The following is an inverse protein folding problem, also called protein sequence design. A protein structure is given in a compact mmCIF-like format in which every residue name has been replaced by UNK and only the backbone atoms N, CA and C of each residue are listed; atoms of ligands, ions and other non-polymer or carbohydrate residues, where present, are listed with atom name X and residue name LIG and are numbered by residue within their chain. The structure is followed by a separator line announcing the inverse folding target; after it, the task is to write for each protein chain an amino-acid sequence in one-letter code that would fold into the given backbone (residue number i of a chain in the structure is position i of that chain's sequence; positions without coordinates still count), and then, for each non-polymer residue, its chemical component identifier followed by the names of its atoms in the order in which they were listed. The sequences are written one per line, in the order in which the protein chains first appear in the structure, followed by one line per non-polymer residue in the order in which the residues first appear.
data_IF_698173681084
#
_entry.id   IF_698173681084
#
_cell.length_a   1.000
_cell.length_b   1.000
_cell.length_c   1.000
_cell.angle_alpha   90.00
_cell.angle_beta   90.00
_cell.angle_gamma   90.00
#
_symmetry.space_group_name_H-M   'P 1'
#
loop_
_entity.id
_entity.type
_entity.pdbx_description
1 polymer ?
#
# COMPACT_ATOMS: atom_id res chain seq x y z
N UNK A 1 -26.76 2.46 -2.00
CA UNK A 1 -25.84 2.05 -0.39
C UNK A 1 -25.98 0.64 -0.38
N UNK A 2 -24.97 -0.16 -0.22
CA UNK A 2 -25.31 -1.37 0.29
C UNK A 2 -25.85 -1.67 1.79
N UNK A 3 -26.25 -2.71 1.93
CA UNK A 3 -26.43 -2.96 3.40
C UNK A 3 -25.84 -3.52 3.99
N UNK A 4 -25.29 -3.96 4.48
CA UNK A 4 -24.21 -4.96 5.49
C UNK A 4 -24.70 -5.88 6.99
N UNK A 5 -25.62 -5.72 7.05
CA UNK A 5 -26.56 -6.45 8.04
C UNK A 5 -27.11 -7.50 7.88
N UNK A 6 -26.33 -8.29 8.66
CA UNK A 6 -26.83 -9.69 9.08
C UNK A 6 -25.80 -10.29 7.29
N UNK A 7 -25.04 -9.07 6.54
CA UNK A 7 -23.95 -9.96 5.65
C UNK A 7 -22.92 -10.45 6.37
N UNK A 8 -22.91 -12.03 5.51
CA UNK A 8 -21.28 -13.00 5.85
C UNK A 8 -20.61 -12.93 4.83
N UNK A 9 -19.60 -12.52 5.25
CA UNK A 9 -17.39 -12.53 4.64
C UNK A 9 -17.40 -13.63 5.36
N UNK A 10 -16.87 -14.83 3.55
CA UNK A 10 -15.81 -15.16 3.80
C UNK A 10 -14.50 -15.12 3.67
N UNK A 11 -13.50 -14.78 4.02
CA UNK A 11 -11.86 -14.42 3.80
C UNK A 11 -11.43 -15.55 2.99
N UNK A 12 -10.69 -15.61 1.93
CA UNK A 12 -10.10 -17.17 1.61
C UNK A 12 -8.34 -16.42 1.57
N UNK A 13 -7.44 -17.03 2.23
CA UNK A 13 -6.35 -16.51 2.37
C UNK A 13 -6.46 -16.40 3.76
N UNK A 14 -5.14 -17.35 4.07
CA UNK A 14 -4.50 -17.18 5.42
C UNK A 14 -3.35 -16.06 5.54
N UNK A 15 -3.07 -15.38 4.91
CA UNK A 15 -1.71 -14.24 4.57
C UNK A 15 -1.93 -13.33 5.85
N UNK A 16 -1.10 -12.21 6.24
CA UNK A 16 -1.70 -11.14 6.65
C UNK A 16 -2.13 -10.58 6.42
N UNK A 17 -2.35 -10.19 5.39
CA UNK A 17 -4.00 -9.15 4.96
C UNK A 17 -5.02 -9.86 5.43
N UNK A 18 -5.41 -11.09 4.62
CA UNK A 18 -6.63 -12.31 5.37
C UNK A 18 -6.73 -11.97 6.79
N UNK A 19 -6.00 -12.26 7.56
CA UNK A 19 -5.73 -12.29 9.26
C UNK A 19 -6.39 -11.12 9.30
N UNK A 20 -5.44 -10.09 9.23
CA UNK A 20 -5.73 -8.48 9.67
C UNK A 20 -7.00 -8.30 9.56
N UNK A 21 -7.89 -8.60 7.81
CA UNK A 21 -9.26 -8.04 7.76
C UNK A 21 -10.10 -8.72 8.34
N UNK A 22 -10.11 -10.21 8.56
CA UNK A 22 -10.78 -10.91 9.75
C UNK A 22 -10.65 -10.12 10.77
N UNK A 23 -9.83 -9.77 11.44
CA UNK A 23 -9.65 -9.48 12.83
C UNK A 23 -10.70 -8.29 12.59
N UNK A 24 -10.38 -6.89 11.95
CA UNK A 24 -10.86 -5.70 11.69
C UNK A 24 -12.15 -5.44 11.28
N UNK A 25 -12.53 -6.72 10.45
CA UNK A 25 -14.36 -6.86 10.02
C UNK A 25 -14.81 -7.50 11.49
N UNK A 26 -14.59 -8.63 12.31
CA UNK A 26 -14.86 -9.01 13.31
C UNK A 26 -15.20 -7.84 14.08
N UNK A 27 -14.10 -6.88 14.59
CA UNK A 27 -14.00 -5.96 15.57
C UNK A 27 -15.18 -5.26 15.04
N UNK A 28 -15.53 -4.68 13.47
CA UNK A 28 -16.12 -4.11 13.25
C UNK A 28 -17.77 -4.64 13.12
N UNK A 29 -17.87 -5.65 13.90
CA UNK A 29 -19.07 -6.40 14.21
C UNK A 29 -20.10 -7.01 12.74
N UNK A 30 -19.09 -7.71 11.85
CA UNK A 30 -19.93 -8.52 10.61
C UNK A 30 -19.43 -9.76 10.73
N UNK A 31 -20.22 -10.55 10.18
CA UNK A 31 -20.60 -11.72 10.71
C UNK A 31 -19.05 -12.42 9.57
N UNK A 32 -17.92 -13.05 9.98
CA UNK A 32 -16.80 -13.35 9.35
C UNK A 32 -16.85 -14.78 9.29
N UNK A 33 -16.54 -15.31 8.48
CA UNK A 33 -16.09 -16.69 7.87
C UNK A 33 -14.09 -16.80 7.47
N UNK A 34 -13.54 -17.14 8.12
CA UNK A 34 -12.02 -17.52 7.99
C UNK A 34 -11.04 -16.78 9.09
N UNK A 35 -9.83 -16.40 8.07
CA UNK A 35 -9.59 -16.90 6.87
C UNK A 35 -9.13 -18.37 6.77
N UNK A 36 -9.87 -18.54 5.59
CA UNK A 36 -9.71 -20.28 5.05
C UNK A 36 -8.67 -20.40 3.82
N UNK A 37 -8.03 -21.39 4.35
CA UNK A 37 -6.83 -21.81 3.34
C UNK A 37 -7.33 -22.11 1.54
N UNK A 38 -6.33 -22.56 1.08
CA UNK A 38 -6.56 -22.91 -0.23
C UNK A 38 -7.87 -23.86 -0.54
N UNK A 39 -8.31 -23.93 -1.78
CA UNK A 39 -9.63 -24.39 -2.04
C UNK A 39 -10.70 -24.84 -1.30
N UNK A 40 -11.35 -23.51 -0.80
CA UNK A 40 -12.34 -22.85 0.15
C UNK A 40 -12.99 -22.40 -0.94
N UNK A 41 -14.19 -22.60 -0.71
CA UNK A 41 -15.38 -22.34 -2.12
C UNK A 41 -16.09 -21.40 -1.38
N UNK A 42 -15.85 -21.05 -0.34
CA UNK A 42 -16.59 -19.50 0.29
C UNK A 42 -18.21 -20.22 1.09
N UNK A 43 -18.33 -21.35 1.29
CA UNK A 43 -19.95 -21.68 0.89
C UNK A 43 -20.54 -20.96 1.95
N UNK A 44 -22.10 -20.44 1.84
CA UNK A 44 -22.75 -20.02 3.09
C UNK A 44 -22.62 -18.27 3.57
N UNK A 45 -21.58 -17.61 2.37
CA UNK A 45 -21.13 -16.39 2.60
C UNK A 45 -21.90 -15.60 1.38
N UNK A 46 -22.17 -14.37 1.79
CA UNK A 46 -22.96 -13.55 1.03
C UNK A 46 -22.10 -12.70 -0.17
N UNK A 47 -20.50 -12.56 0.44
CA UNK A 47 -19.40 -11.96 -0.19
C UNK A 47 -18.01 -13.17 0.40
N UNK A 48 -17.34 -13.23 -0.50
CA UNK A 48 -16.12 -13.81 -0.52
C UNK A 48 -14.95 -12.75 -1.43
N UNK A 49 -14.02 -12.89 -0.35
CA UNK A 49 -12.73 -11.92 -0.13
C UNK A 49 -11.96 -12.64 -0.57
N UNK A 50 -10.97 -12.79 -1.56
CA UNK A 50 -9.74 -13.19 -2.16
C UNK A 50 -8.97 -12.68 -1.63
N UNK A 51 -7.57 -12.99 -0.63
CA UNK A 51 -7.20 -12.10 0.21
C UNK A 51 -5.70 -12.99 -0.36
N UNK A 52 -5.56 -13.46 -1.56
CA UNK A 52 -4.23 -14.66 -1.95
C UNK A 52 -3.32 -13.57 -2.90
N UNK A 53 -2.02 -14.62 -2.88
CA UNK A 53 -1.39 -13.94 -4.41
C UNK A 53 -2.38 -13.58 -5.56
N UNK A 54 -1.70 -12.65 -6.33
CA UNK A 54 -2.18 -12.22 -7.41
C UNK A 54 -2.89 -13.12 -8.78
N UNK A 55 -1.36 -13.81 -8.86
CA UNK A 55 -1.42 -15.29 -9.31
C UNK A 55 -2.51 -16.04 -9.10
N UNK A 56 -2.94 -16.12 -8.32
CA UNK A 56 -3.71 -17.28 -7.29
C UNK A 56 -4.87 -17.02 -7.60
N UNK A 57 -5.57 -15.47 -7.96
CA UNK A 57 -6.99 -14.75 -8.01
C UNK A 57 -7.97 -15.66 -8.91
N UNK A 58 -7.36 -16.15 -9.68
CA UNK A 58 -8.68 -16.77 -10.64
C UNK A 58 -8.38 -18.48 -10.54
N UNK A 59 -7.59 -18.86 -10.03
CA UNK A 59 -8.03 -20.30 -9.89
C UNK A 59 -8.97 -20.51 -8.17
N UNK A 60 -9.23 -19.42 -7.22
CA UNK A 60 -9.40 -18.80 -6.14
C UNK A 60 -10.73 -18.51 -6.66
N UNK A 61 -10.87 -17.86 -7.47
CA UNK A 61 -12.38 -17.70 -8.20
C UNK A 61 -13.43 -18.49 -8.38
N UNK A 62 -12.53 -19.59 -9.32
CA UNK A 62 -12.73 -20.49 -9.62
C UNK A 62 -13.39 -21.41 -8.39
N UNK A 63 -12.87 -21.72 -7.54
CA UNK A 63 -13.40 -22.66 -6.42
C UNK A 63 -15.04 -22.22 -5.80
N UNK A 64 -15.14 -20.99 -5.96
CA UNK A 64 -16.30 -20.19 -5.30
C UNK A 64 -17.14 -20.52 -6.03
N UNK A 65 -18.59 -21.00 -5.67
CA UNK A 65 -19.70 -21.36 -6.07
C UNK A 65 -20.05 -20.17 -6.52
N UNK A 66 -21.12 -20.17 -7.62
CA UNK A 66 -22.24 -18.55 -8.38
C UNK A 66 -23.15 -18.34 -6.59
N UNK A 67 -23.45 -17.28 -6.80
CA UNK A 67 -24.26 -16.86 -5.88
C UNK A 67 -23.73 -15.60 -5.46
N UNK A 68 -22.76 -15.72 -4.26
CA UNK A 68 -22.39 -14.70 -4.12
C UNK A 68 -21.39 -13.56 -4.60
N UNK A 69 -21.07 -12.10 -4.02
CA UNK A 69 -20.35 -11.58 -4.25
C UNK A 69 -19.07 -12.06 -4.19
N UNK A 70 -18.27 -11.81 -5.12
CA UNK A 70 -16.28 -12.35 -4.99
C UNK A 70 -15.73 -10.94 -4.91
N UNK A 71 -14.93 -10.73 -4.52
CA UNK A 71 -14.00 -9.96 -4.20
C UNK A 71 -12.88 -9.70 -4.15
N UNK A 72 -11.98 -9.51 -4.73
CA UNK A 72 -9.96 -9.13 -3.94
C UNK A 72 -9.41 -8.42 -3.20
N UNK A 73 -8.25 -8.16 -3.53
CA UNK A 73 -7.75 -7.11 -2.33
C UNK A 73 -6.21 -6.79 -3.21
N UNK A 74 -6.28 -7.22 -4.63
CA UNK A 74 -5.02 -7.17 -5.46
C UNK A 74 -5.24 -5.37 -5.91
N UNK A 75 -3.66 -4.49 -5.75
CA UNK A 75 -4.15 -3.34 -6.38
C UNK A 75 -3.95 -3.40 -7.14
N UNK A 76 -3.41 -4.13 -8.41
CA UNK A 76 -3.02 -4.38 -9.57
C UNK A 76 -3.73 -4.99 -10.67
N UNK A 77 -4.25 -5.88 -10.28
CA UNK A 77 -5.79 -7.41 -10.80
C UNK A 77 -6.63 -6.18 -11.31
N UNK A 78 -6.73 -6.73 -11.96
CA UNK A 78 -8.45 -6.12 -12.54
C UNK A 78 -9.63 -7.20 -12.24
N UNK A 79 -10.72 -6.70 -12.45
CA UNK A 79 -11.88 -7.70 -12.08
C UNK A 79 -11.87 -8.64 -13.10
N UNK A 80 -10.98 -8.93 -14.31
CA UNK A 80 -11.52 -9.86 -14.94
C UNK A 80 -11.12 -11.29 -14.68
N UNK A 81 -10.45 -11.71 -13.70
CA UNK A 81 -9.75 -13.34 -13.24
C UNK A 81 -11.24 -13.42 -11.95
N UNK A 82 -12.01 -12.77 -12.06
CA UNK A 82 -13.47 -13.05 -11.01
C UNK A 82 -14.43 -13.42 -11.91
N UNK A 83 -14.53 -13.11 -13.30
CA UNK A 83 -15.26 -13.89 -13.78
C UNK A 83 -15.58 -15.42 -13.73
N UNK A 84 -16.47 -16.22 -13.61
CA UNK A 84 -18.34 -15.10 -14.49
C UNK A 84 -18.93 -14.60 -12.88
N UNK A 85 -18.70 -14.79 -11.67
CA UNK A 85 -18.80 -13.76 -10.76
C UNK A 85 -19.16 -12.68 -10.48
N UNK A 86 -20.65 -11.88 -10.18
CA UNK A 86 -20.79 -10.65 -10.30
C UNK A 86 -19.49 -10.14 -8.76
N UNK A 87 -18.43 -9.15 -9.66
CA UNK A 87 -17.05 -9.01 -8.43
C UNK A 87 -17.07 -7.59 -8.31
N UNK A 88 -15.79 -7.46 -7.14
CA UNK A 88 -15.19 -5.95 -6.55
C UNK A 88 -13.94 -6.60 -6.74
N UNK A 89 -13.65 -5.44 -5.92
CA UNK A 89 -11.90 -5.00 -5.66
C UNK A 89 -12.25 -3.86 -4.89
N UNK A 90 -10.84 -4.31 -3.84
CA UNK A 90 -10.93 -3.38 -2.78
C UNK A 90 -9.51 -3.85 -2.08
N UNK A 91 -8.48 -2.58 -2.83
CA UNK A 91 -7.52 -2.61 -2.19
C UNK A 91 -6.77 -1.29 -0.83
N UNK A 92 -7.24 -2.13 0.25
CA UNK A 92 -6.22 -1.03 1.24
C UNK A 92 -4.74 -1.25 1.16
N UNK A 93 -4.59 0.71 1.08
CA UNK A 93 -3.28 1.21 1.16
C UNK A 93 -2.60 1.38 1.91
N UNK A 94 -2.04 0.61 2.31
CA UNK A 94 -1.53 0.15 3.87
C UNK A 94 -0.46 -1.35 3.44
N UNK A 95 0.32 -0.66 5.01
CA UNK A 95 1.82 -1.83 4.98
C UNK A 95 1.30 -2.95 6.10
N UNK A 96 1.15 -4.10 5.93
CA UNK A 96 1.21 -4.83 6.47
C UNK A 96 2.75 -5.60 7.22
N UNK A 97 3.22 -5.24 8.23
CA UNK A 97 4.66 -5.76 8.52
C UNK A 97 4.13 -7.51 9.85
N UNK A 98 5.21 -7.99 9.57
CA UNK A 98 4.70 -9.08 10.54
C UNK A 98 4.87 -8.82 11.95
N UNK A 99 4.17 -8.91 12.91
CA UNK A 99 4.33 -8.71 14.39
C UNK A 99 3.87 -7.35 14.76
N UNK A 100 3.57 -6.56 13.77
CA UNK A 100 3.03 -5.25 13.81
C UNK A 100 1.57 -4.86 13.94
N UNK A 101 1.08 -4.27 14.99
CA UNK A 101 -0.67 -3.65 14.90
C UNK A 101 -1.31 -3.39 13.60
N UNK A 102 -2.13 -3.61 12.95
CA UNK A 102 -2.77 -3.10 11.73
C UNK A 102 -3.79 -2.47 12.19
N UNK A 103 -4.00 -0.69 11.53
CA UNK A 103 -5.30 -0.46 11.63
C UNK A 103 -5.64 0.44 10.57
N UNK A 104 -6.99 -0.61 9.83
CA UNK A 104 -7.14 -0.11 8.70
C UNK A 104 -7.63 1.71 8.64
N UNK A 105 -8.06 2.47 9.66
CA UNK A 105 -8.58 3.30 9.97
C UNK A 105 -8.06 4.69 9.48
N UNK A 106 -8.56 5.43 8.38
CA UNK A 106 -8.10 6.25 7.46
C UNK A 106 -7.19 5.82 6.68
N UNK A 107 -6.39 5.05 6.11
CA UNK A 107 -6.07 4.62 4.89
C UNK A 107 -6.99 4.57 3.78
N UNK A 108 -6.43 4.54 2.79
CA UNK A 108 -7.29 4.65 1.39
C UNK A 108 -7.28 3.41 1.32
N UNK A 109 -8.83 3.44 0.21
CA UNK A 109 -8.72 2.06 -0.37
C UNK A 109 -9.16 1.88 -2.05
N UNK A 110 -8.71 1.22 -2.29
CA UNK A 110 -9.26 1.79 -4.05
C UNK A 110 -10.22 0.67 -4.15
N UNK A 111 -11.41 1.16 -4.91
CA UNK A 111 -12.67 -0.08 -4.79
C UNK A 111 -12.93 0.01 -6.43
N UNK A 112 -13.18 -1.15 -6.96
CA UNK A 112 -14.09 -1.16 -8.46
C UNK A 112 -15.12 -2.52 -8.01
N UNK A 113 -15.73 -1.79 -8.93
CA UNK A 113 -17.30 -3.48 -9.23
C UNK A 113 -17.60 -3.49 -10.34
N UNK A 114 -17.47 -4.63 -10.64
CA UNK A 114 -18.66 -5.43 -12.14
C UNK A 114 -19.94 -4.70 -12.15
N UNK A 115 -20.45 -4.47 -11.18
CA UNK A 115 -22.14 -4.18 -11.33
C UNK A 115 -21.90 -3.04 -9.94
N UNK A 116 -22.82 -1.85 -10.06
CA UNK A 116 -23.58 -0.86 -9.27
C UNK A 116 -23.14 -1.56 -8.26
N UNK A 117 -24.09 -2.64 -8.12
CA UNK A 117 -24.60 -3.87 -6.56
C UNK A 117 -22.86 -3.87 -5.97
N UNK A 118 -22.10 -4.41 -6.73
CA UNK A 118 -21.08 -4.77 -6.47
C UNK A 118 -20.24 -3.92 -6.04
N UNK A 119 -20.07 -2.90 -6.67
CA UNK A 119 -19.24 -1.47 -6.27
C UNK A 119 -19.80 -0.67 -5.08
N UNK A 120 -20.83 -0.50 -5.04
CA UNK A 120 -21.91 -0.58 -3.57
C UNK A 120 -20.68 -1.16 -2.22
N UNK A 121 -20.94 -2.64 -2.45
CA UNK A 121 -19.97 -3.73 -1.72
C UNK A 121 -19.02 -3.22 -1.39
N UNK A 122 -18.58 -3.08 -2.07
CA UNK A 122 -16.80 -2.60 -2.07
C UNK A 122 -17.02 -1.45 -0.67
N UNK A 123 -17.26 -0.43 -1.53
CA UNK A 123 -17.63 1.35 -0.47
C UNK A 123 -17.98 0.87 0.87
N UNK A 124 -19.13 -0.05 0.78
CA UNK A 124 -19.64 -0.16 2.63
C UNK A 124 -18.85 -0.68 3.56
N UNK A 125 -18.03 -2.04 2.80
CA UNK A 125 -17.12 -3.00 3.57
C UNK A 125 -15.80 -1.99 4.10
N UNK A 126 -15.06 -1.08 2.65
CA UNK A 126 -13.93 -0.10 3.25
C UNK A 126 -14.36 1.00 3.60
N UNK A 127 -15.78 1.30 3.99
CA UNK A 127 -16.17 2.61 5.29
C UNK A 127 -16.84 1.76 6.25
N UNK A 128 -17.30 0.42 6.64
CA UNK A 128 -17.23 0.09 7.70
C UNK A 128 -15.80 -0.11 8.59
N UNK A 129 -14.55 -0.33 8.21
CA UNK A 129 -13.70 -0.75 8.37
C UNK A 129 -13.06 1.12 8.42
N UNK A 130 -13.43 1.80 8.48
CA UNK A 130 -13.06 3.20 8.23
C UNK A 130 -11.84 3.39 7.16
N UNK A 131 -12.01 2.87 6.16
CA UNK A 131 -11.29 3.77 5.45
C UNK A 131 -11.90 4.54 4.38
N UNK A 132 -11.23 5.13 3.44
CA UNK A 132 -11.44 6.25 2.86
C UNK A 132 -11.46 5.37 1.12
N UNK A 133 -12.62 4.88 0.19
CA UNK A 133 -12.81 4.68 -0.99
C UNK A 133 -12.60 5.79 -1.76
N UNK A 134 -11.77 5.66 -3.01
CA UNK A 134 -11.65 5.88 -4.15
C UNK A 134 -11.18 4.91 -5.38
N UNK A 135 -11.61 5.40 -6.51
CA UNK A 135 -11.77 4.78 -7.58
C UNK A 135 -10.47 4.81 -8.57
N UNK A 136 -9.57 3.82 -9.27
CA UNK A 136 -8.43 3.77 -10.23
C UNK A 136 -9.20 3.52 -11.16
N UNK A 137 -8.91 4.12 -12.47
CA UNK A 137 -9.27 3.40 -13.55
C UNK A 137 -8.38 1.84 -14.41
N UNK A 138 -8.89 0.96 -14.81
CA UNK A 138 -7.71 0.18 -15.12
C UNK A 138 -7.01 0.52 -15.67
N UNK A 139 -6.44 1.25 -16.84
CA UNK A 139 -5.68 1.63 -17.28
C UNK A 139 -4.39 2.14 -16.46
N UNK A 140 -5.19 2.59 -15.04
CA UNK A 140 -4.11 3.28 -14.65
C UNK A 140 -3.17 2.41 -13.02
N UNK A 141 -3.87 1.38 -13.23
CA UNK A 141 -3.23 0.47 -11.94
C UNK A 141 -1.90 -0.06 -11.10
N UNK A 142 -1.60 0.18 -12.73
CA UNK A 142 -0.09 0.16 -12.96
C UNK A 142 0.39 1.15 -12.26
N UNK A 143 0.19 2.20 -12.92
CA UNK A 143 1.01 3.95 -12.12
C UNK A 143 0.78 3.53 -10.72
N UNK A 144 -0.51 3.65 -10.29
CA UNK A 144 -0.97 3.42 -9.02
C UNK A 144 -0.20 3.05 -8.17
N UNK A 145 -0.08 1.25 -8.78
CA UNK A 145 0.72 0.38 -7.69
C UNK A 145 1.64 0.66 -7.86
N UNK A 146 2.73 1.32 -8.91
CA UNK A 146 3.89 1.87 -8.65
C UNK A 146 3.92 2.88 -7.40
N UNK A 147 3.36 4.09 -7.84
CA UNK A 147 3.42 4.97 -6.61
C UNK A 147 3.13 4.20 -4.87
N UNK A 148 2.13 3.13 -5.22
CA UNK A 148 2.22 2.76 -3.57
C UNK A 148 3.75 1.84 -2.99
N UNK A 149 4.29 0.96 -4.25
CA UNK A 149 5.39 0.79 -3.97
C UNK A 149 6.45 1.77 -3.96
N UNK A 150 6.45 2.47 -4.73
CA UNK A 150 7.43 3.63 -4.05
C UNK A 150 6.79 4.60 -2.73
N UNK A 151 5.49 4.84 -1.74
CA UNK A 151 5.38 5.03 -0.54
C UNK A 151 5.86 4.15 0.71
N UNK A 152 6.01 2.84 0.23
CA UNK A 152 5.81 1.68 0.93
C UNK A 152 7.47 1.27 1.08
N UNK A 153 7.67 0.26 -0.09
CA UNK A 153 8.59 -0.43 -0.39
C UNK A 153 10.07 0.27 -0.68
N UNK A 154 10.25 1.18 -1.44
CA UNK A 154 11.08 2.19 -1.96
C UNK A 154 11.57 3.02 0.14
N UNK A 155 10.31 3.35 0.32
CA UNK A 155 10.74 3.88 1.48
C UNK A 155 11.50 3.27 2.68
N UNK A 156 10.99 1.76 2.89
CA UNK A 156 11.76 1.04 3.89
C UNK A 156 13.20 0.86 3.28
N UNK A 157 13.00 0.55 1.71
CA UNK A 157 14.57 0.35 1.46
C UNK A 157 15.57 1.64 1.12
N UNK A 158 15.11 2.58 1.74
CA UNK A 158 16.03 3.65 1.96
C UNK A 158 16.03 4.20 3.05
N UNK A 159 15.58 3.52 3.89
CA UNK A 159 15.85 3.56 5.28
C UNK A 159 16.62 2.63 6.15
N UNK A 160 17.12 1.36 4.83
CA UNK A 160 17.92 0.59 4.75
C UNK A 160 19.41 0.94 4.56
N UNK A 161 19.32 1.81 3.68
CA UNK A 161 20.20 2.62 3.57
C UNK A 161 20.94 3.64 4.02
N UNK A 162 20.34 4.15 4.91
CA UNK A 162 20.62 5.04 5.56
C UNK A 162 21.02 4.58 7.24
N UNK A 163 19.91 3.16 7.49
CA UNK A 163 20.94 2.54 8.47
C UNK A 163 22.46 1.80 8.04
N UNK A 164 22.59 1.29 7.06
CA UNK A 164 24.11 1.01 6.86
C UNK A 164 25.31 2.18 6.82
N UNK A 165 24.61 3.30 5.98
CA UNK A 165 25.42 4.75 6.14
C UNK A 165 25.38 5.21 7.88
N UNK A 166 24.76 5.25 8.58
CA UNK A 166 24.49 5.21 9.84
C UNK A 166 25.76 4.33 10.98
N UNK A 167 25.66 3.16 10.58
CA UNK A 167 26.48 1.92 11.19
C UNK A 167 27.67 2.33 10.78
N UNK A 168 28.16 2.93 9.75
CA UNK A 168 29.50 3.23 8.83
C UNK A 168 30.18 4.32 9.80
N UNK A 169 29.12 5.25 10.39
CA UNK A 169 29.31 6.28 11.06
C UNK A 169 29.09 6.41 12.33
N UNK A 170 29.14 4.92 12.78
CA UNK A 170 29.33 4.85 14.27
C UNK A 170 27.47 5.45 14.63
N UNK A 171 26.53 5.39 14.08
CA UNK A 171 25.21 6.10 14.20
C UNK A 171 24.17 5.11 14.40
N UNK A 172 23.54 4.77 15.52
CA UNK A 172 22.48 3.87 15.84
C UNK A 172 21.12 4.12 15.14
N UNK A 173 20.34 3.42 14.57
CA UNK A 173 19.08 3.59 13.54
C UNK A 173 17.85 4.07 14.44
N UNK A 174 17.85 3.70 15.82
CA UNK A 174 16.92 4.75 16.42
C UNK A 174 17.91 6.59 17.11
N UNK A 175 18.78 7.01 16.30
CA UNK A 175 18.72 8.43 16.07
C UNK A 175 18.05 8.94 15.24
N UNK A 176 18.58 8.31 13.91
CA UNK A 176 17.52 8.54 12.83
C UNK A 176 16.18 8.40 12.63
N UNK A 177 15.53 8.05 13.47
CA UNK A 177 13.83 7.64 13.73
C UNK A 177 12.91 9.22 14.14
N UNK A 178 13.58 9.88 14.92
CA UNK A 178 12.88 11.51 14.81
C UNK A 178 13.07 11.99 13.53
N UNK A 179 13.70 12.31 12.33
CA UNK A 179 14.06 12.93 11.06
C UNK A 179 13.60 12.54 10.44
N UNK A 180 13.13 10.98 10.37
CA UNK A 180 12.76 10.62 9.21
C UNK A 180 10.84 10.66 9.36
N UNK A 181 10.63 10.42 9.84
CA UNK A 181 9.27 10.97 10.78
C UNK A 181 9.06 12.15 10.71
N UNK A 182 10.05 13.22 10.96
CA UNK A 182 9.78 14.91 10.64
C UNK A 182 9.74 15.11 8.92
N UNK A 183 10.58 14.21 8.63
CA UNK A 183 10.44 14.34 6.79
C UNK A 183 9.45 14.35 6.47
N UNK A 184 8.73 12.97 6.83
CA UNK A 184 7.92 11.93 6.28
C UNK A 184 6.05 13.46 7.10
N UNK A 185 6.20 13.79 8.09
CA UNK A 185 5.28 14.55 8.62
C UNK A 185 5.25 16.05 7.80
N UNK A 186 6.50 16.38 7.20
CA UNK A 186 6.35 17.65 6.52
C UNK A 186 5.87 17.38 5.00
N UNK A 187 6.46 16.54 4.11
CA UNK A 187 5.62 15.89 3.22
C UNK A 187 4.23 15.93 3.32
N UNK A 188 3.38 15.13 4.13
CA UNK A 188 2.05 15.02 4.30
C UNK A 188 1.63 16.08 4.32
N UNK A 189 2.38 17.38 5.42
CA UNK A 189 1.83 18.67 5.33
C UNK A 189 1.86 19.67 4.27
N UNK A 190 3.10 19.64 3.85
CA UNK A 190 3.12 20.92 2.66
C UNK A 190 3.78 20.54 1.32
N UNK A 191 3.50 18.87 1.18
CA UNK A 191 3.65 18.65 -0.42
C UNK A 191 5.35 18.18 -0.57
N UNK A 192 5.93 18.13 -1.40
CA UNK A 192 7.64 17.25 -1.51
C UNK A 192 8.21 18.56 -1.39
N UNK A 193 7.82 19.18 -2.49
CA UNK A 193 8.79 20.61 -2.84
C UNK A 193 9.06 21.45 -1.84
N UNK A 194 7.99 22.31 -1.09
CA UNK A 194 8.07 22.84 0.32
C UNK A 194 8.82 22.37 1.30
N UNK A 195 8.49 20.72 1.43
CA UNK A 195 9.17 20.17 2.86
C UNK A 195 10.73 19.45 2.27
N UNK A 196 11.07 19.74 0.74
CA UNK A 196 12.71 19.70 0.34
C UNK A 196 13.59 20.65 1.01
N UNK A 197 14.72 20.12 1.86
CA UNK A 197 15.47 20.61 2.70
C UNK A 197 16.84 19.92 2.45
N UNK A 198 17.88 20.43 2.57
CA UNK A 198 19.46 20.16 2.41
C UNK A 198 20.12 20.48 1.97
N UNK A 199 21.01 19.95 1.63
CA UNK A 199 22.07 21.20 0.62
C UNK A 199 22.16 21.19 -0.73
N UNK A 200 21.64 20.05 -1.08
CA UNK A 200 21.17 20.00 -2.47
C UNK A 200 19.83 21.27 -3.44
N UNK A 201 19.13 20.80 -1.93
CA UNK A 201 17.94 22.28 -2.57
C UNK A 201 18.04 23.70 -2.16
N UNK A 202 19.31 23.81 -1.06
CA UNK A 202 20.11 25.30 -0.93
C UNK A 202 21.12 25.21 -2.57
N UNK A 203 21.41 24.66 -3.07
CA UNK A 203 22.76 24.91 -4.04
C UNK A 203 23.81 24.62 -3.27
N UNK A 204 24.00 24.11 -2.12
CA UNK A 204 25.39 23.78 -1.56
C UNK A 204 26.22 22.56 -2.40
N UNK A 205 26.60 23.23 -3.88
CA UNK A 205 27.23 22.04 -4.16
C UNK A 205 28.92 21.48 -3.58
N UNK A 206 29.54 22.41 -2.52
CA UNK A 206 30.33 21.84 -2.12
C UNK A 206 30.03 20.36 -1.25
N UNK A 207 29.25 20.97 -0.11
CA UNK A 207 28.56 19.88 0.81
C UNK A 207 28.01 18.39 -0.16
N UNK A 208 27.54 19.14 -0.83
CA UNK A 208 26.61 17.64 -2.20
C UNK A 208 27.84 17.14 -2.46
N UNK A 209 29.21 17.05 -3.63
CA UNK A 209 30.75 16.63 -3.09
C UNK A 209 31.06 15.68 -2.24
N UNK A 210 31.01 16.41 -1.12
CA UNK A 210 32.10 15.33 -0.07
C UNK A 210 30.91 14.99 0.68
N UNK A 211 29.38 14.85 0.18
CA UNK A 211 28.90 13.49 0.79
C UNK A 211 29.00 12.63 -0.28
N UNK A 212 28.78 12.49 -1.46
CA UNK A 212 28.96 11.81 -2.60
C UNK A 212 30.43 11.03 -2.59
N UNK A 213 31.76 11.92 -2.24
CA UNK A 213 32.87 11.04 -2.12
C UNK A 213 32.60 10.52 -0.73
N UNK A 214 32.36 10.65 0.42
CA UNK A 214 32.15 10.21 1.89
C UNK A 214 31.26 8.22 1.35
N UNK A 215 30.33 8.92 0.71
CA UNK A 215 29.73 7.19 0.09
C UNK A 215 30.47 6.17 -0.96
N UNK A 216 31.07 6.92 -1.73
CA UNK A 216 32.12 6.06 -2.79
C UNK A 216 33.21 5.34 -1.88
N UNK A 217 33.89 6.62 -0.82
CA UNK A 217 34.92 5.70 -0.13
C UNK A 217 34.27 4.56 1.05
N UNK A 218 33.24 4.79 1.42
CA UNK A 218 32.98 4.12 2.47
C UNK A 218 32.03 3.16 2.69
N UNK A 219 31.01 3.12 1.31
CA UNK A 219 29.79 2.69 1.21
C UNK A 219 29.60 2.52 -0.36
N UNK A 220 30.39 2.13 -0.72
CA UNK A 220 30.39 2.38 -2.71
C UNK A 220 29.39 1.73 -3.21
N UNK A 221 28.82 0.67 -2.57
CA UNK A 221 27.52 -0.20 -2.75
C UNK A 221 26.02 0.71 -2.99
N UNK A 222 25.99 1.77 -2.39
CA UNK A 222 25.08 2.31 -2.01
C UNK A 222 25.23 3.82 -3.00
N UNK A 223 26.21 3.95 -4.04
CA UNK A 223 26.68 5.08 -4.46
C UNK A 223 25.52 5.27 -6.06
N UNK A 224 25.00 4.04 -6.48
CA UNK A 224 23.77 4.46 -7.83
C UNK A 224 23.31 4.37 -7.06
N UNK A 225 22.22 4.12 -5.84
CA UNK A 225 21.04 4.74 -5.03
C UNK A 225 21.37 6.43 -4.38
N UNK A 226 22.42 6.86 -4.32
CA UNK A 226 22.91 7.92 -4.26
C UNK A 226 22.86 8.77 -5.09
N UNK A 227 23.19 8.30 -5.91
CA UNK A 227 23.14 9.52 -7.19
C UNK A 227 21.99 9.49 -8.15
N UNK A 228 20.87 8.40 -8.30
CA UNK A 228 19.73 8.64 -8.41
C UNK A 228 19.00 9.97 -7.70
N UNK A 229 19.31 9.56 -6.38
CA UNK A 229 18.48 10.68 -5.06
C UNK A 229 18.79 11.52 -5.40
N UNK A 230 19.99 12.00 -5.95
CA UNK A 230 20.79 13.20 -5.93
C UNK A 230 20.33 13.97 -6.93
N UNK A 231 20.05 12.39 -8.25
CA UNK A 231 19.33 13.51 -9.30
C UNK A 231 17.69 14.38 -9.43
N UNK A 232 17.61 13.23 -8.90
CA UNK A 232 15.89 13.58 -8.14
C UNK A 232 15.74 14.21 -7.47
N UNK A 233 16.52 14.62 -6.12
CA UNK A 233 16.23 15.71 -5.42
C UNK A 233 16.94 17.06 -6.42
N UNK A 234 17.39 17.52 -6.79
CA UNK A 234 17.87 18.37 -8.12
C UNK A 234 16.77 18.73 -8.87
N UNK A 235 16.15 17.77 -9.35
CA UNK A 235 15.02 18.11 -10.53
C UNK A 235 13.89 18.71 -9.61
N UNK A 236 13.04 17.66 -8.49
CA UNK A 236 12.53 18.28 -7.19
C UNK A 236 12.50 19.74 -6.98
N UNK A 237 13.92 20.01 -6.87
CA UNK A 237 14.15 21.42 -6.21
C UNK A 237 14.07 22.57 -7.57
N UNK A 238 14.25 22.19 -8.48
CA UNK A 238 14.39 23.32 -9.94
C UNK A 238 12.45 23.20 -10.45
N UNK A 239 11.96 22.43 -9.93
CA UNK A 239 10.47 22.32 -10.25
C UNK A 239 9.83 23.84 -9.64
N UNK A 240 10.01 24.88 -10.35
CA UNK A 240 9.11 25.49 -10.15
C UNK A 240 7.46 25.85 -10.61
N UNK A 241 7.13 24.90 -11.33
CA UNK A 241 6.00 25.60 -12.06
C UNK A 241 5.07 24.42 -11.24
N UNK A 242 5.51 23.76 -10.41
CA UNK A 242 4.69 23.25 -9.84
C UNK A 242 2.85 23.70 -9.03
N UNK A 243 2.15 23.99 -9.75
CA UNK A 243 1.00 24.61 -9.60
C UNK A 243 0.01 25.00 -7.89
N UNK A 244 -0.26 26.21 -8.31
CA UNK A 244 -1.51 27.12 -7.58
C UNK A 244 -2.30 25.95 -6.98
#
# INVERSE_FOLDING_TARGET
MYALTDTCVAIIGAGRLGNALAQAMAGAELRVFGPMGRGADGNGADIVLLCVPDSAIGEAARAVKTGPLVGHCSGLTTLAPLAPHESFSMHPLLTIAEGAPVSFVGAGCAVAGSTERAHSAAIALAERLRMQPFMVADADRDVYHAAASMASNYLVTLEGAVERLGAVAGVAREMFIPLVRTAVENWARLGARRALTGPIARGDTVTAQRQQEAVASRAPELVPLWEALAEATRALARDKSGTR
#
